data_IF_230336237481
#
_entry.id   IF_230336237481
#
_cell.length_a   1.000
_cell.length_b   1.000
_cell.length_c   1.000
_cell.angle_alpha   90.00
_cell.angle_beta   90.00
_cell.angle_gamma   90.00
#
_symmetry.space_group_name_H-M   'P 1'
#
loop_
_entity.id
_entity.type
_entity.pdbx_description
1 polymer ?
#
# COMPACT_ATOMS: atom_id res chain seq x y z
N UNK A 1 39.89 15.26 -47.92
CA UNK A 1 39.40 13.67 -48.06
C UNK A 1 38.30 12.97 -47.14
N UNK A 2 36.93 12.65 -47.92
CA UNK A 2 35.77 12.34 -48.03
C UNK A 2 36.51 10.12 -47.13
N UNK A 3 35.86 10.00 -46.49
CA UNK A 3 36.00 8.67 -45.83
C UNK A 3 33.93 8.09 -45.09
N UNK A 4 33.79 7.56 -46.61
CA UNK A 4 32.58 6.81 -46.58
C UNK A 4 32.49 5.15 -45.38
N UNK A 5 31.70 5.23 -44.40
CA UNK A 5 31.54 3.66 -44.02
C UNK A 5 30.32 3.11 -44.26
N UNK A 6 30.67 2.11 -44.98
CA UNK A 6 29.61 1.02 -45.21
C UNK A 6 29.06 0.17 -44.34
N UNK A 7 27.72 0.38 -43.98
CA UNK A 7 26.63 -0.54 -43.30
C UNK A 7 26.61 -2.35 -43.95
N UNK A 8 27.16 -3.35 -43.34
CA UNK A 8 26.76 -4.27 -44.07
C UNK A 8 25.69 -5.21 -43.13
N UNK A 9 24.62 -5.55 -43.72
CA UNK A 9 23.58 -6.35 -42.87
C UNK A 9 23.63 -8.00 -42.84
N UNK A 10 23.37 -8.55 -42.13
CA UNK A 10 24.08 -10.09 -41.14
C UNK A 10 22.69 -10.95 -42.10
N UNK A 11 23.34 -12.14 -42.45
CA UNK A 11 22.71 -12.97 -43.49
C UNK A 11 21.80 -13.71 -42.50
N UNK A 12 20.69 -14.28 -43.75
CA UNK A 12 19.73 -15.28 -42.70
C UNK A 12 19.80 -16.48 -42.11
N UNK A 13 21.08 -16.85 -41.77
CA UNK A 13 21.62 -18.37 -41.78
C UNK A 13 21.75 -18.54 -40.26
N UNK A 14 21.91 -16.98 -39.92
CA UNK A 14 21.96 -17.41 -38.04
C UNK A 14 20.73 -17.16 -37.22
N UNK A 15 19.36 -17.58 -38.26
CA UNK A 15 18.34 -17.39 -37.83
C UNK A 15 17.48 -18.87 -36.71
N UNK A 16 18.28 -19.88 -37.35
CA UNK A 16 17.43 -21.08 -37.72
C UNK A 16 18.11 -21.96 -36.91
N UNK A 17 19.14 -21.51 -36.12
CA UNK A 17 19.74 -22.18 -35.09
C UNK A 17 19.38 -21.77 -33.71
N UNK A 18 18.50 -20.96 -33.02
CA UNK A 18 18.43 -20.62 -32.17
C UNK A 18 16.71 -21.42 -31.40
N UNK A 19 16.00 -21.84 -32.06
CA UNK A 19 14.63 -22.62 -32.30
C UNK A 19 14.56 -23.81 -31.82
N UNK A 20 15.45 -24.48 -31.32
CA UNK A 20 15.50 -26.22 -31.08
C UNK A 20 15.91 -26.53 -29.98
N UNK A 21 15.96 -25.83 -29.11
CA UNK A 21 16.44 -26.22 -27.63
C UNK A 21 15.51 -25.37 -26.38
N UNK A 22 14.78 -26.29 -26.52
CA UNK A 22 14.09 -26.85 -24.86
C UNK A 22 12.69 -27.45 -25.15
N UNK A 23 12.14 -28.66 -25.40
CA UNK A 23 11.34 -29.26 -24.81
C UNK A 23 12.16 -30.72 -24.12
N UNK A 24 11.21 -30.63 -22.70
CA UNK A 24 11.72 -31.85 -21.41
C UNK A 24 11.05 -31.40 -20.15
N UNK A 25 9.80 -31.07 -19.81
CA UNK A 25 9.51 -30.54 -18.22
C UNK A 25 9.72 -32.10 -17.73
N UNK A 26 9.93 -32.04 -16.64
CA UNK A 26 9.82 -33.99 -15.51
C UNK A 26 8.50 -33.56 -14.72
N UNK A 27 7.59 -34.44 -14.38
CA UNK A 27 6.99 -34.65 -13.57
C UNK A 27 6.91 -34.34 -11.75
N UNK A 28 6.21 -34.01 -11.03
CA UNK A 28 6.34 -33.74 -9.59
C UNK A 28 5.24 -33.73 -8.87
N UNK A 29 5.04 -35.23 -8.49
CA UNK A 29 4.47 -35.51 -6.82
C UNK A 29 3.27 -35.00 -6.44
N UNK A 30 2.33 -35.44 -6.39
CA UNK A 30 1.31 -35.04 -5.04
C UNK A 30 2.50 -35.04 -3.88
N UNK A 31 2.14 -34.41 -3.21
CA UNK A 31 2.32 -34.27 -1.71
C UNK A 31 1.42 -33.68 -0.87
N UNK A 32 0.85 -34.50 -0.02
CA UNK A 32 -0.31 -34.50 1.23
C UNK A 32 0.03 -33.37 2.74
N UNK A 33 -0.30 -32.78 3.32
CA UNK A 33 -0.53 -32.63 4.64
C UNK A 33 0.77 -31.52 5.03
N UNK A 34 0.11 -30.20 5.62
CA UNK A 34 0.29 -30.41 7.16
C UNK A 34 -0.62 -28.78 7.60
N UNK A 35 -1.78 -29.52 8.06
CA UNK A 35 -2.21 -28.15 8.31
C UNK A 35 -1.66 -27.27 9.74
N UNK A 36 -1.65 -26.37 9.58
CA UNK A 36 -0.82 -25.38 11.20
C UNK A 36 -1.97 -24.55 11.25
N UNK A 37 -2.57 -24.32 12.76
CA UNK A 37 -3.80 -23.73 13.22
C UNK A 37 -2.90 -21.87 13.44
N UNK A 38 -3.68 -21.25 13.19
CA UNK A 38 -3.58 -20.07 13.28
C UNK A 38 -4.29 -19.15 14.13
N UNK A 39 -4.23 -18.69 15.25
CA UNK A 39 -5.61 -17.53 15.61
C UNK A 39 -5.86 -16.47 15.39
N UNK A 40 -6.75 -15.89 15.06
CA UNK A 40 -6.76 -14.70 14.46
C UNK A 40 -7.11 -13.60 15.14
N UNK A 41 -7.06 -12.16 14.66
CA UNK A 41 -7.68 -11.16 15.49
C UNK A 41 -7.77 -9.98 14.48
N UNK A 42 -8.88 -9.57 13.98
CA UNK A 42 -8.89 -8.66 12.88
C UNK A 42 -9.32 -7.25 13.50
N UNK A 43 -8.79 -6.10 13.57
CA UNK A 43 -8.69 -5.15 13.83
C UNK A 43 -7.41 -4.36 13.20
N UNK A 44 -7.80 -2.99 12.08
CA UNK A 44 -7.07 -2.27 11.69
C UNK A 44 -5.95 -1.34 12.55
N UNK A 45 -4.95 -1.05 12.23
CA UNK A 45 -3.30 -0.62 12.40
C UNK A 45 -2.29 -1.74 13.22
N UNK A 46 -1.01 -1.23 13.30
CA UNK A 46 -0.11 -2.48 13.07
C UNK A 46 0.15 -3.51 14.29
N UNK A 47 -0.10 -4.65 13.84
CA UNK A 47 0.56 -5.90 14.63
C UNK A 47 1.44 -5.31 15.64
N UNK A 48 0.90 -5.37 17.43
CA UNK A 48 2.11 -5.44 18.54
C UNK A 48 1.93 -6.81 18.90
N UNK A 49 2.55 -7.58 18.90
CA UNK A 49 2.89 -8.73 20.44
C UNK A 49 1.65 -10.01 20.37
N UNK A 50 1.76 -11.13 20.13
CA UNK A 50 1.00 -11.95 20.31
C UNK A 50 2.05 -12.67 21.66
N UNK A 51 1.59 -12.99 22.46
CA UNK A 51 2.11 -13.80 23.76
C UNK A 51 1.48 -15.39 23.60
N UNK A 52 2.28 -15.71 23.68
CA UNK A 52 2.12 -17.94 23.58
C UNK A 52 0.79 -17.79 24.25
N UNK A 53 -0.39 -18.71 23.54
CA UNK A 53 -1.86 -19.43 23.96
C UNK A 53 -1.38 -20.79 23.99
N UNK A 54 -1.17 -21.36 24.44
CA UNK A 54 -1.39 -23.12 24.93
C UNK A 54 -2.26 -23.86 24.63
N UNK A 55 -2.15 -23.97 23.43
CA UNK A 55 -3.65 -24.75 22.99
C UNK A 55 -2.98 -25.99 23.77
N UNK A 56 -4.43 -27.05 24.27
CA UNK A 56 -4.35 -28.27 24.77
C UNK A 56 -5.65 -28.88 23.24
N UNK A 57 -4.45 -30.63 23.16
CA UNK A 57 -5.27 -31.21 22.16
C UNK A 57 -6.77 -32.08 22.54
N UNK A 58 -6.82 -32.23 21.30
CA UNK A 58 -8.46 -32.58 21.95
C UNK A 58 -8.37 -34.34 22.17
N UNK A 59 -9.28 -34.29 23.20
CA UNK A 59 -9.18 -35.83 23.78
C UNK A 59 -10.12 -36.41 23.13
N UNK A 60 -9.69 -37.31 22.65
CA UNK A 60 -10.71 -38.54 21.91
C UNK A 60 -11.38 -39.53 22.67
N UNK A 61 -12.25 -39.03 23.18
CA UNK A 61 -13.54 -39.85 23.43
C UNK A 61 -14.24 -41.06 22.54
N UNK A 62 -13.49 -41.76 22.52
CA UNK A 62 -14.52 -43.20 22.06
C UNK A 62 -15.49 -43.62 23.54
N UNK A 63 -16.79 -44.00 23.21
CA UNK A 63 -18.15 -44.25 23.89
C UNK A 63 -18.37 -45.16 22.74
N UNK A 64 -18.66 -46.46 23.54
CA UNK A 64 -19.21 -47.90 23.26
C UNK A 64 -20.91 -47.43 23.21
N UNK A 65 -21.68 -48.45 22.15
CA UNK A 65 -22.93 -48.68 22.33
C UNK A 65 -23.66 -48.93 23.61
N UNK A 66 -24.74 -48.61 24.48
CA UNK A 66 -25.70 -49.29 24.74
C UNK A 66 -27.14 -49.70 24.00
N UNK A 67 -27.47 -50.62 24.07
CA UNK A 67 -28.85 -51.25 23.47
C UNK A 67 -30.13 -51.48 24.76
N UNK A 68 -31.30 -50.36 24.30
CA UNK A 68 -32.04 -50.07 25.30
C UNK A 68 -33.56 -49.76 24.51
N UNK A 69 -33.73 -50.41 24.39
CA UNK A 69 -35.67 -49.69 23.77
C UNK A 69 -36.23 -48.91 24.26
N UNK A 70 -36.31 -47.72 23.88
CA UNK A 70 -37.25 -46.14 24.19
C UNK A 70 -37.27 -45.26 23.13
N UNK A 71 -38.60 -45.48 23.30
CA UNK A 71 -39.40 -44.18 22.36
C UNK A 71 -38.98 -42.80 22.36
N UNK A 72 -37.94 -42.39 22.11
CA UNK A 72 -37.63 -40.84 22.23
C UNK A 72 -37.10 -40.63 20.89
N UNK A 73 -37.99 -39.77 20.28
CA UNK A 73 -37.98 -38.58 19.06
C UNK A 73 -37.05 -37.34 19.56
N UNK A 74 -36.07 -37.80 19.39
CA UNK A 74 -34.82 -36.95 19.74
C UNK A 74 -34.76 -35.94 18.15
N UNK A 75 -35.77 -34.77 18.38
CA UNK A 75 -36.05 -34.21 17.23
C UNK A 75 -33.97 -33.17 17.42
N UNK A 76 -32.83 -34.07 16.24
CA UNK A 76 -32.19 -33.51 15.79
C UNK A 76 -31.93 -32.53 14.99
N UNK A 77 -32.26 -31.58 15.77
CA UNK A 77 -32.00 -29.46 15.46
C UNK A 77 -30.67 -29.47 15.20
N UNK A 78 -30.27 -30.47 13.51
CA UNK A 78 -29.04 -30.04 12.72
C UNK A 78 -29.03 -28.29 13.51
N UNK A 79 -28.31 -27.71 14.18
CA UNK A 79 -27.58 -26.44 13.82
C UNK A 79 -26.04 -26.42 13.05
N UNK A 80 -26.61 -25.92 12.08
CA UNK A 80 -25.71 -25.27 11.07
C UNK A 80 -24.91 -24.29 11.51
N UNK A 81 -23.81 -24.84 12.75
CA UNK A 81 -22.83 -23.67 12.95
C UNK A 81 -22.09 -23.32 11.43
N UNK A 82 -21.97 -22.71 10.78
CA UNK A 82 -21.25 -22.04 10.20
C UNK A 82 -19.79 -22.43 10.31
N UNK A 83 -19.16 -23.22 9.60
CA UNK A 83 -18.18 -23.40 9.89
C UNK A 83 -17.32 -21.84 9.69
N UNK A 84 -16.85 -20.94 10.72
CA UNK A 84 -16.10 -19.84 10.35
C UNK A 84 -15.25 -19.84 8.98
N UNK A 85 -15.29 -19.67 8.16
CA UNK A 85 -14.37 -20.26 6.46
C UNK A 85 -13.29 -18.97 7.27
N UNK A 86 -12.15 -19.95 7.16
CA UNK A 86 -10.48 -18.58 7.72
C UNK A 86 -10.50 -18.52 6.72
N UNK A 87 -10.91 -17.28 6.24
CA UNK A 87 -10.08 -16.41 4.99
C UNK A 87 -9.28 -16.34 4.90
N UNK A 88 -8.02 -16.86 4.10
CA UNK A 88 -6.95 -16.84 4.01
C UNK A 88 -6.56 -15.36 4.01
N UNK A 89 -5.80 -14.94 5.15
CA UNK A 89 -5.07 -13.88 5.18
C UNK A 89 -4.00 -13.61 4.09
N UNK A 90 -4.08 -12.88 3.16
CA UNK A 90 -3.28 -12.36 2.30
C UNK A 90 -2.15 -11.06 2.82
N UNK A 91 -0.79 -11.62 2.03
CA UNK A 91 0.56 -10.29 3.08
C UNK A 91 -0.37 -9.26 2.52
N UNK A 92 0.17 -8.01 3.38
CA UNK A 92 0.14 -6.94 3.30
C UNK A 92 0.77 -6.13 2.13
N UNK A 93 0.10 -5.50 1.38
CA UNK A 93 0.37 -4.16 0.32
C UNK A 93 1.03 -3.02 0.17
N UNK A 94 0.86 -3.06 2.01
CA UNK A 94 1.70 -1.48 2.10
C UNK A 94 3.01 -0.97 2.16
N UNK A 95 3.38 -1.88 2.89
CA UNK A 95 4.69 -1.63 2.51
C UNK A 95 5.82 -1.54 1.39
N UNK A 96 5.18 -2.33 0.03
CA UNK A 96 5.53 -2.41 -0.84
C UNK A 96 5.06 -0.78 -1.65
N UNK A 97 3.54 0.04 -1.37
CA UNK A 97 3.21 1.23 -1.57
C UNK A 97 3.95 1.83 -1.07
N UNK A 98 4.14 2.26 0.34
CA UNK A 98 4.24 3.58 1.27
C UNK A 98 6.51 3.45 0.41
N UNK A 99 6.62 2.03 0.35
CA UNK A 99 8.46 2.54 -0.70
C UNK A 99 8.25 2.88 -1.44
N UNK A 100 7.52 2.91 -2.60
CA UNK A 100 7.39 3.14 -4.03
C UNK A 100 6.97 4.97 -4.05
N UNK A 101 5.82 5.03 -2.98
CA UNK A 101 5.87 6.55 -2.65
C UNK A 101 6.84 7.42 -2.01
N UNK A 102 7.81 6.43 -1.37
CA UNK A 102 8.79 7.38 -0.90
C UNK A 102 9.82 7.65 -1.89
N UNK A 103 10.55 6.38 -2.08
CA UNK A 103 11.17 7.03 -3.40
C UNK A 103 10.93 8.08 -4.64
N UNK A 104 9.46 7.78 -5.12
CA UNK A 104 8.96 9.16 -5.68
C UNK A 104 8.95 10.79 -5.40
N UNK A 105 8.47 10.37 -3.59
CA UNK A 105 8.31 11.30 -3.39
C UNK A 105 9.75 12.30 -3.07
N UNK A 106 11.29 11.63 -2.52
CA UNK A 106 12.20 12.01 -1.90
C UNK A 106 12.78 12.28 -3.23
N UNK A 107 12.96 11.77 -4.57
CA UNK A 107 13.54 12.51 -5.81
C UNK A 107 12.82 13.75 -6.28
N UNK A 108 11.98 13.69 -6.12
CA UNK A 108 10.77 14.87 -6.71
C UNK A 108 11.22 16.04 -5.52
N UNK A 109 10.90 15.65 -4.77
CA UNK A 109 11.19 17.11 -3.61
C UNK A 109 13.04 17.21 -3.07
N UNK A 110 13.96 16.69 -3.60
CA UNK A 110 15.29 17.03 -3.74
C UNK A 110 15.23 17.80 -4.76
N UNK A 111 15.00 17.53 -5.90
CA UNK A 111 14.73 18.76 -6.59
C UNK A 111 14.27 20.26 -6.47
N UNK A 112 13.31 19.68 -5.95
CA UNK A 112 12.10 21.08 -5.17
C UNK A 112 13.70 21.86 -4.24
N UNK A 113 13.50 21.21 -3.29
CA UNK A 113 15.00 21.97 -1.85
C UNK A 113 15.79 22.38 -2.86
N UNK A 114 16.26 22.08 -3.84
CA UNK A 114 17.58 21.73 -4.43
C UNK A 114 18.70 21.47 -4.01
N UNK A 115 18.87 20.02 -3.51
CA UNK A 115 19.50 19.11 -2.58
C UNK A 115 20.62 18.29 -4.01
N UNK A 116 21.40 18.59 -3.96
CA UNK A 116 22.68 17.84 -4.68
C UNK A 116 22.40 18.72 -6.34
N UNK A 117 21.10 18.95 -6.73
CA UNK A 117 21.28 19.66 -8.00
C UNK A 117 20.49 20.88 -7.81
N UNK A 118 20.63 22.06 -8.77
CA UNK A 118 19.53 23.48 -8.83
C UNK A 118 17.96 22.77 -8.70
N UNK A 119 17.43 24.04 -8.41
CA UNK A 119 15.86 23.91 -8.96
C UNK A 119 15.61 23.49 -10.54
N UNK A 120 14.73 23.06 -10.55
CA UNK A 120 14.37 22.15 -11.58
C UNK A 120 15.13 21.53 -12.84
N UNK A 121 16.22 21.02 -12.59
CA UNK A 121 17.20 20.31 -13.08
C UNK A 121 17.09 18.77 -13.19
N UNK A 122 15.94 18.25 -12.84
CA UNK A 122 15.42 16.61 -12.61
C UNK A 122 14.34 16.05 -13.34
N UNK A 123 13.81 16.33 -14.46
CA UNK A 123 12.81 16.43 -15.16
C UNK A 123 12.94 14.52 -15.89
N UNK A 124 13.33 13.83 -16.43
CA UNK A 124 14.12 12.84 -16.96
C UNK A 124 13.59 11.56 -15.82
N UNK A 125 14.84 11.50 -14.55
CA UNK A 125 14.14 10.45 -13.87
C UNK A 125 13.54 10.54 -12.91
N UNK A 126 13.02 11.72 -12.71
CA UNK A 126 11.48 11.93 -12.06
C UNK A 126 9.88 11.37 -12.56
N UNK A 127 10.16 11.75 -14.07
CA UNK A 127 9.05 11.53 -15.05
C UNK A 127 8.71 9.91 -14.67
N UNK A 128 10.43 8.71 -15.01
CA UNK A 128 9.89 7.51 -15.18
C UNK A 128 9.56 7.05 -13.57
N UNK A 129 10.41 7.52 -13.02
CA UNK A 129 9.59 6.85 -11.17
C UNK A 129 8.53 7.31 -10.90
N UNK A 130 7.61 8.19 -11.25
CA UNK A 130 6.48 8.89 -11.01
C UNK A 130 5.82 7.92 -11.80
N UNK A 131 5.91 7.55 -13.27
CA UNK A 131 5.37 6.57 -13.90
C UNK A 131 5.02 5.10 -13.32
N UNK A 132 6.13 4.34 -13.03
CA UNK A 132 6.68 3.04 -12.85
C UNK A 132 6.07 2.94 -11.47
N UNK A 133 7.30 3.51 -10.51
CA UNK A 133 7.83 2.88 -9.36
C UNK A 133 6.29 3.88 -8.34
N UNK A 134 5.95 5.48 -8.18
CA UNK A 134 5.28 6.16 -7.29
C UNK A 134 3.40 5.92 -8.30
N UNK A 135 4.04 5.54 -9.76
CA UNK A 135 2.17 5.28 -9.99
C UNK A 135 1.52 3.82 -10.20
N UNK A 136 2.47 3.25 -11.26
CA UNK A 136 1.60 2.21 -11.34
C UNK A 136 2.23 0.96 -10.11
N UNK A 137 3.19 0.79 -9.37
CA UNK A 137 3.65 0.11 -8.58
C UNK A 137 2.71 0.06 -7.60
N UNK A 138 2.23 1.77 -7.20
CA UNK A 138 1.77 2.34 -5.61
C UNK A 138 0.20 1.79 -6.18
N UNK A 139 -0.43 1.77 -7.06
CA UNK A 139 -1.95 1.82 -7.55
C UNK A 139 -1.81 -0.03 -7.23
N UNK A 140 -1.16 -0.79 -7.37
CA UNK A 140 -1.35 -2.27 -7.35
C UNK A 140 -0.63 -2.66 -5.72
N UNK A 141 -0.75 -1.67 -5.13
CA UNK A 141 -0.13 -2.14 -3.53
C UNK A 141 -1.41 -1.33 -2.50
N UNK A 142 -1.96 -0.30 -3.31
CA UNK A 142 -3.12 0.18 -3.02
C UNK A 142 -4.24 -0.48 -3.67
N UNK A 143 -4.54 -0.95 -4.52
CA UNK A 143 -5.94 -2.12 -4.87
C UNK A 143 -5.06 -3.13 -4.12
N UNK A 144 -4.63 -4.12 -3.33
CA UNK A 144 -4.21 -5.15 -2.96
C UNK A 144 -4.30 -4.46 -1.07
N UNK A 145 -4.30 -3.17 -1.04
CA UNK A 145 -5.14 -3.12 0.35
C UNK A 145 -6.48 -3.13 0.22
N UNK A 146 -7.09 -2.60 -0.89
CA UNK A 146 -8.92 -2.42 -0.74
C UNK A 146 -8.99 -4.27 -0.80
N UNK A 147 -8.48 -4.90 -1.55
CA UNK A 147 -8.79 -6.90 -1.59
C UNK A 147 -8.56 -7.01 0.06
N UNK A 148 -7.81 -6.78 0.68
CA UNK A 148 -7.06 -6.86 2.05
C UNK A 148 -8.97 -6.37 2.95
N UNK A 149 -8.92 -5.52 2.49
CA UNK A 149 -10.11 -4.68 3.37
C UNK A 149 -10.04 -3.58 4.35
N UNK A 150 -8.55 -2.67 3.83
CA UNK A 150 -8.13 -1.48 4.33
C UNK A 150 -8.87 -0.35 3.10
N UNK A 151 -9.64 -0.07 3.16
CA UNK A 151 -10.36 1.11 2.83
C UNK A 151 -9.26 2.41 2.82
N UNK A 152 -9.11 2.55 4.17
CA UNK A 152 -8.08 4.21 3.80
C UNK A 152 -7.22 3.90 3.08
N UNK A 153 -6.09 2.86 3.78
CA UNK A 153 -4.91 3.04 2.99
C UNK A 153 -4.93 2.12 1.34
N UNK A 154 -5.81 1.89 1.14
CA UNK A 154 -6.25 1.51 -0.79
C UNK A 154 -6.51 2.58 -0.91
N UNK A 155 -7.61 3.59 -0.47
CA UNK A 155 -8.03 4.84 -1.24
C UNK A 155 -7.22 6.15 -1.23
N UNK A 156 -6.31 5.90 0.00
CA UNK A 156 -4.63 6.81 -0.24
C UNK A 156 -3.64 6.34 -1.36
N UNK A 157 -3.33 4.56 -0.85
CA UNK A 157 -2.08 4.51 -2.22
C UNK A 157 -2.82 4.32 -3.58
N UNK A 158 -3.86 4.49 -3.72
CA UNK A 158 -4.47 4.31 -5.33
C UNK A 158 -4.32 5.28 -5.92
N UNK A 159 -5.43 6.38 -4.88
CA UNK A 159 -5.04 8.10 -5.25
C UNK A 159 -4.16 8.68 -5.30
N UNK A 160 -2.86 8.08 -4.56
CA UNK A 160 -1.35 8.82 -4.67
C UNK A 160 -0.90 8.18 -6.50
N UNK A 161 -0.65 7.02 -6.10
CA UNK A 161 -0.71 6.14 -7.65
C UNK A 161 -1.01 7.05 -8.70
N UNK A 162 -2.43 7.39 -9.04
CA UNK A 162 -2.90 8.34 -9.59
C UNK A 162 -2.21 9.76 -10.18
N UNK A 163 -1.79 9.81 -8.87
CA UNK A 163 -1.05 11.47 -8.81
C UNK A 163 0.36 10.84 -9.55
N UNK A 164 0.72 10.10 -9.06
CA UNK A 164 2.59 10.21 -9.93
C UNK A 164 2.32 10.00 -11.46
N UNK A 165 1.15 9.01 -11.84
CA UNK A 165 1.10 8.83 -12.88
C UNK A 165 0.45 10.51 -13.91
N UNK A 166 -0.40 11.24 -13.43
CA UNK A 166 -0.54 12.18 -13.88
C UNK A 166 0.27 13.30 -14.01
N UNK A 167 1.33 12.91 -12.90
CA UNK A 167 2.47 13.94 -12.82
C UNK A 167 3.41 13.69 -14.01
N UNK A 168 3.78 12.53 -13.79
CA UNK A 168 4.74 11.40 -14.87
C UNK A 168 3.87 12.01 -16.53
N UNK A 169 2.48 12.01 -16.58
CA UNK A 169 2.07 12.44 -18.05
C UNK A 169 2.77 14.10 -18.34
N UNK A 170 2.90 14.75 -17.32
CA UNK A 170 3.11 16.27 -17.30
C UNK A 170 4.67 16.52 -18.00
N UNK A 171 5.13 15.62 -17.85
CA UNK A 171 6.55 15.97 -18.47
C UNK A 171 7.13 14.44 -19.22
N UNK A 172 6.27 13.44 -19.78
CA UNK A 172 6.55 12.88 -20.85
C UNK A 172 5.77 13.19 -22.40
N UNK A 173 7.11 13.47 -23.28
CA UNK A 173 6.67 13.96 -24.26
C UNK A 173 5.11 13.47 -25.20
N UNK A 174 5.19 12.06 -25.13
CA UNK A 174 3.65 11.42 -25.81
C UNK A 174 2.40 11.57 -25.43
N UNK A 175 2.80 12.15 -24.23
CA UNK A 175 1.14 12.76 -23.57
C UNK A 175 0.65 14.10 -24.46
N UNK A 176 1.73 14.68 -24.79
CA UNK A 176 1.33 15.88 -25.21
C UNK A 176 1.10 17.15 -24.11
N UNK A 177 1.21 16.88 -22.99
CA UNK A 177 0.87 17.94 -21.65
C UNK A 177 1.90 18.82 -21.58
N UNK A 178 2.93 18.30 -22.04
CA UNK A 178 4.85 19.33 -21.34
C UNK A 178 4.23 20.34 -22.67
N UNK A 179 4.11 20.14 -24.03
CA UNK A 179 4.03 20.80 -24.91
C UNK A 179 2.79 22.09 -24.66
N UNK A 180 1.71 21.72 -24.50
CA UNK A 180 0.19 22.28 -24.19
C UNK A 180 0.71 23.19 -23.34
N UNK A 181 1.33 22.85 -21.83
CA UNK A 181 1.49 23.96 -21.39
C UNK A 181 2.85 25.16 -21.46
N UNK A 182 3.93 24.37 -22.54
CA UNK A 182 4.93 25.22 -23.04
C UNK A 182 4.32 26.66 -23.97
N UNK A 183 3.20 26.55 -24.49
CA UNK A 183 2.53 27.27 -25.00
C UNK A 183 1.73 28.83 -24.42
N UNK A 184 1.46 28.49 -22.93
CA UNK A 184 1.14 29.38 -21.79
C UNK A 184 2.17 29.90 -21.34
N UNK A 185 1.59 31.53 -20.88
CA UNK A 185 2.99 32.28 -20.19
C UNK A 185 2.94 31.42 -19.07
N UNK A 186 4.16 32.17 -18.41
CA UNK A 186 5.07 31.38 -17.12
C UNK A 186 3.48 31.30 -16.22
N UNK A 187 3.41 32.54 -16.02
CA UNK A 187 1.82 33.03 -15.03
C UNK A 187 0.99 32.22 -15.53
N UNK A 188 0.68 32.17 -16.53
CA UNK A 188 -0.82 30.75 -16.59
C UNK A 188 -0.36 29.41 -16.37
N UNK A 189 0.82 29.05 -16.77
CA UNK A 189 1.27 27.46 -16.62
C UNK A 189 0.96 27.75 -14.82
N UNK A 190 1.77 28.41 -14.41
CA UNK A 190 2.05 27.73 -12.42
C UNK A 190 1.00 27.98 -11.92
N UNK A 191 -0.22 28.72 -12.49
CA UNK A 191 -1.71 29.11 -12.22
C UNK A 191 -2.76 27.84 -12.65
N UNK A 192 -2.16 27.27 -13.45
CA UNK A 192 -3.03 25.63 -13.85
C UNK A 192 -2.63 24.78 -13.25
N UNK A 193 -1.40 24.74 -12.49
CA UNK A 193 -0.53 23.81 -11.60
C UNK A 193 -0.96 24.01 -10.58
N UNK A 194 -1.06 25.38 -9.93
CA UNK A 194 -2.21 25.65 -8.62
C UNK A 194 -3.37 25.30 -8.46
N UNK A 195 -4.42 25.51 -9.62
CA UNK A 195 -5.30 24.83 -9.82
C UNK A 195 -5.93 22.92 -9.63
N UNK A 196 -4.57 22.89 -10.54
CA UNK A 196 -4.51 20.73 -10.49
C UNK A 196 -4.18 20.64 -8.96
N UNK A 197 -3.26 21.47 -8.22
CA UNK A 197 -3.41 20.93 -6.57
C UNK A 197 -4.28 20.99 -5.69
N UNK A 198 -5.51 22.17 -6.05
CA UNK A 198 -6.21 22.35 -4.76
C UNK A 198 -7.12 21.15 -4.76
N UNK A 199 -7.77 20.65 -5.45
CA UNK A 199 -8.22 18.75 -4.94
C UNK A 199 -6.99 18.20 -4.02
N UNK A 200 -6.11 18.25 -4.32
CA UNK A 200 -4.92 17.13 -3.67
C UNK A 200 -4.55 17.67 -2.46
N UNK A 201 -4.54 19.37 -2.04
CA UNK A 201 -4.83 19.80 -0.83
C UNK A 201 -5.78 19.76 -0.18
N UNK A 202 -6.91 19.64 -0.29
CA UNK A 202 -8.39 18.99 0.59
C UNK A 202 -7.67 17.63 0.08
N UNK A 203 -7.67 17.01 -0.58
CA UNK A 203 -7.51 15.25 -0.29
C UNK A 203 -6.91 15.11 0.93
N UNK A 204 -5.48 15.21 1.07
CA UNK A 204 -4.37 15.01 2.06
C UNK A 204 -4.86 15.41 3.73
N UNK A 205 -5.59 16.65 3.20
CA UNK A 205 -6.44 16.92 4.57
C UNK A 205 -7.65 16.28 5.22
N UNK A 206 -8.21 15.61 4.72
CA UNK A 206 -8.81 14.51 4.76
C UNK A 206 -8.29 13.55 5.52
N UNK A 207 -7.18 13.04 4.61
CA UNK A 207 -6.02 12.23 5.20
C UNK A 207 -5.69 11.99 6.21
N UNK A 208 -5.53 13.47 6.46
CA UNK A 208 -4.60 13.48 8.32
C UNK A 208 -5.73 13.31 9.11
N UNK A 209 -6.94 13.81 8.93
CA UNK A 209 -7.98 14.14 10.31
C UNK A 209 -8.28 12.47 10.19
N UNK A 210 -8.31 11.21 8.90
CA UNK A 210 -8.44 9.84 9.42
C UNK A 210 -7.27 9.29 10.30
N UNK A 211 -5.91 10.09 10.26
CA UNK A 211 -4.78 9.47 10.63
C UNK A 211 -5.08 9.98 12.70
N UNK A 212 -5.34 10.33 13.28
CA UNK A 212 -5.38 10.81 14.50
C UNK A 212 -5.72 9.59 15.46
N UNK A 213 -6.00 8.62 15.27
CA UNK A 213 -5.72 7.26 15.91
C UNK A 213 -4.99 6.48 15.80
N UNK A 214 -3.89 6.75 14.74
CA UNK A 214 -3.07 6.31 14.21
C UNK A 214 -1.75 6.07 15.55
N UNK A 215 -0.26 5.72 14.96
CA UNK A 215 0.86 5.86 15.50
C UNK A 215 2.00 7.50 15.43
N UNK A 216 2.30 8.25 16.47
CA UNK A 216 2.59 9.57 16.29
C UNK A 216 3.67 9.47 14.94
N UNK A 217 4.30 8.72 14.45
CA UNK A 217 5.44 8.69 13.42
C UNK A 217 4.09 8.85 11.95
N UNK A 218 3.02 8.12 12.17
CA UNK A 218 2.26 7.94 10.76
C UNK A 218 1.42 9.57 10.64
N UNK A 219 0.86 10.18 12.11
CA UNK A 219 0.76 11.24 12.48
C UNK A 219 1.62 12.46 11.75
N UNK A 220 2.67 12.08 12.03
CA UNK A 220 3.67 13.61 11.38
C UNK A 220 4.16 13.27 10.20
N UNK A 221 4.28 11.95 9.73
CA UNK A 221 4.13 11.40 7.91
C UNK A 221 2.89 12.42 7.76
N UNK A 222 1.55 12.50 7.94
CA UNK A 222 0.95 13.01 7.07
C UNK A 222 0.30 14.69 7.27
N UNK A 223 1.35 14.90 8.56
CA UNK A 223 1.20 16.80 8.53
C UNK A 223 2.21 16.84 7.67
N UNK A 224 3.53 16.49 7.67
CA UNK A 224 4.13 17.16 6.25
C UNK A 224 4.07 16.55 4.76
N UNK A 225 2.97 15.64 4.74
CA UNK A 225 2.65 15.08 2.98
C UNK A 225 1.56 16.85 3.30
N UNK A 226 0.34 17.22 4.31
CA UNK A 226 -0.29 18.46 4.34
C UNK A 226 0.36 19.63 3.96
N UNK A 227 1.85 20.10 4.44
CA UNK A 227 2.71 20.78 4.60
C UNK A 227 3.12 21.13 3.08
N UNK A 228 3.96 19.67 2.36
CA UNK A 228 3.99 19.32 1.15
C UNK A 228 3.20 20.01 0.17
N UNK A 229 1.66 19.34 0.37
CA UNK A 229 0.85 19.82 -0.84
C UNK A 229 0.83 21.38 -0.32
N UNK A 230 0.02 21.58 0.66
CA UNK A 230 -0.11 23.48 1.08
C UNK A 230 0.97 24.43 0.35
N UNK A 231 1.86 24.29 1.27
CA UNK A 231 3.11 24.88 0.27
C UNK A 231 3.37 24.86 -1.22
N UNK A 232 3.21 23.70 -1.81
CA UNK A 232 3.26 22.90 -3.22
C UNK A 232 1.87 23.87 -3.97
N UNK A 233 0.88 23.91 -3.41
CA UNK A 233 -0.24 24.90 -4.26
C UNK A 233 -0.06 26.14 -4.24
N UNK A 234 0.54 26.72 -2.66
CA UNK A 234 0.42 28.05 -2.66
C UNK A 234 1.94 28.79 -3.38
N UNK A 235 2.87 28.18 -3.65
CA UNK A 235 3.80 28.38 -4.92
C UNK A 235 3.89 28.33 -6.28
N UNK A 236 2.95 27.47 -6.98
CA UNK A 236 2.32 27.73 -7.79
C UNK A 236 1.16 29.24 -8.02
N UNK A 237 0.49 29.18 -7.48
CA UNK A 237 -0.04 30.49 -6.99
C UNK A 237 0.32 31.71 -7.11
N UNK A 238 1.55 32.21 -6.27
CA UNK A 238 2.16 32.97 -6.28
C UNK A 238 3.24 33.16 -6.80
N UNK A 239 3.76 31.83 -7.49
CA UNK A 239 4.91 31.79 -8.07
C UNK A 239 6.37 32.04 -7.80
N UNK A 240 6.50 31.47 -6.44
CA UNK A 240 7.29 31.24 -5.36
C UNK A 240 8.12 30.90 -5.59
N UNK A 241 9.02 30.50 -6.29
CA UNK A 241 10.70 29.73 -5.80
C UNK A 241 10.74 29.30 -4.44
N UNK A 242 10.85 30.46 -2.93
CA UNK A 242 11.07 29.88 -1.58
C UNK A 242 9.73 28.94 -1.34
N UNK A 243 8.86 29.33 -1.52
CA UNK A 243 7.32 28.69 -0.79
C UNK A 243 7.53 26.92 -2.16
N UNK A 244 8.67 26.63 -2.89
CA UNK A 244 8.43 25.15 -3.52
C UNK A 244 9.34 24.82 -2.94
N UNK A 245 10.57 25.77 -2.84
CA UNK A 245 11.89 25.14 -1.96
C UNK A 245 11.36 24.76 -0.44
N UNK A 246 10.34 25.01 0.67
CA UNK A 246 10.21 25.16 1.68
C UNK A 246 9.21 23.62 1.60
N UNK A 247 8.37 23.46 0.41
CA UNK A 247 7.56 22.58 0.17
C UNK A 247 8.33 21.05 0.06
N UNK A 248 9.49 21.56 -1.16
CA UNK A 248 10.29 20.17 -0.80
C UNK A 248 11.16 19.62 0.22
N UNK A 249 11.18 20.52 1.09
CA UNK A 249 12.38 20.25 2.31
C UNK A 249 10.80 19.61 3.04
N UNK A 250 9.32 19.52 3.00
CA UNK A 250 8.80 18.89 3.91
C UNK A 250 8.62 17.77 3.35
N UNK A 251 8.54 17.68 1.69
CA UNK A 251 8.31 16.54 1.32
C UNK A 251 9.82 15.36 1.26
N UNK A 252 10.94 16.26 1.18
CA UNK A 252 11.96 14.99 1.92
C UNK A 252 11.63 14.16 3.05
N UNK A 253 11.55 15.04 3.98
CA UNK A 253 11.09 14.50 5.52
C UNK A 253 9.72 13.45 5.53
N UNK A 254 9.01 13.57 4.76
CA UNK A 254 8.04 13.04 4.44
C UNK A 254 8.08 11.70 3.78
N UNK A 255 9.15 11.57 2.81
CA UNK A 255 9.57 10.33 2.36
C UNK A 255 10.85 9.72 3.46
N UNK A 256 11.39 10.26 4.20
CA UNK A 256 12.01 9.66 4.99
C UNK A 256 10.98 8.79 6.19
N UNK A 257 9.89 9.53 6.44
CA UNK A 257 9.56 8.85 7.55
C UNK A 257 8.42 7.60 6.77
N UNK A 258 7.89 8.19 5.42
CA UNK A 258 7.13 6.84 4.79
C UNK A 258 8.02 5.67 4.65
N UNK A 259 9.55 5.51 4.52
CA UNK A 259 10.53 4.33 4.63
C UNK A 259 10.49 4.11 5.72
N UNK A 260 10.63 4.57 6.59
CA UNK A 260 10.43 4.33 8.19
C UNK A 260 9.17 3.33 8.50
N UNK A 261 7.97 3.88 8.12
CA UNK A 261 6.32 3.65 8.29
C UNK A 261 6.63 1.92 7.31
N UNK A 262 6.84 1.40 6.25
CA UNK A 262 7.66 0.77 5.49
C UNK A 262 8.29 -0.46 6.53
N UNK A 263 9.04 0.29 6.44
CA UNK A 263 10.38 -0.52 7.44
C UNK A 263 9.83 -1.48 9.14
N UNK A 264 9.24 -0.23 9.79
CA UNK A 264 8.39 -0.79 10.82
C UNK A 264 7.48 -2.39 10.70
N UNK A 265 6.66 -1.94 9.06
CA UNK A 265 5.97 -3.23 8.75
C UNK A 265 6.74 -4.64 8.34
N UNK A 266 7.68 -4.40 7.54
CA UNK A 266 8.57 -5.46 6.96
C UNK A 266 9.75 -6.57 8.43
N UNK A 267 10.00 -5.40 9.04
CA UNK A 267 10.69 -5.07 10.37
C UNK A 267 10.56 -5.83 11.83
N UNK A 268 10.05 -7.19 12.02
CA UNK A 268 9.94 -7.88 13.12
C UNK A 268 11.00 -8.38 14.04
N UNK A 269 10.55 -9.34 14.95
CA UNK A 269 11.39 -10.06 15.71
C UNK A 269 11.49 -11.46 14.87
N UNK A 270 11.03 -11.51 13.82
CA UNK A 270 11.08 -13.10 13.25
C UNK A 270 12.53 -12.97 12.24
N UNK A 271 12.67 -11.43 11.60
CA UNK A 271 14.00 -11.05 10.94
C UNK A 271 14.82 -9.98 11.73
N UNK A 272 14.86 -9.69 12.85
CA UNK A 272 15.45 -8.45 13.61
C UNK A 272 15.33 -8.39 14.95
N UNK A 273 16.28 -7.69 15.67
CA UNK A 273 16.20 -8.04 17.09
C UNK A 273 15.48 -6.95 17.49
N UNK A 274 15.02 -6.37 17.10
CA UNK A 274 14.28 -5.17 18.41
C UNK A 274 12.77 -4.49 17.18
N UNK A 275 12.41 -4.25 18.70
CA UNK A 275 11.01 -3.71 17.59
C UNK A 275 10.85 -2.18 17.28
N UNK A 276 10.51 -1.39 16.19
CA UNK A 276 10.54 -0.11 15.82
C UNK A 276 9.45 0.82 16.66
N UNK A 277 10.49 1.94 17.53
CA UNK A 277 9.54 2.30 17.91
C UNK A 277 8.43 3.47 16.78
N UNK A 278 7.58 3.55 17.77
CA UNK A 278 5.91 4.30 16.45
C UNK A 278 5.68 5.20 16.99
N UNK A 279 5.47 5.20 18.37
CA UNK A 279 5.01 6.21 19.21
C UNK A 279 3.06 6.10 19.60
N UNK A 280 2.84 4.33 19.80
CA UNK A 280 1.57 4.25 20.09
C UNK A 280 1.07 4.98 21.15
N UNK A 281 0.09 5.63 21.01
CA UNK A 281 -0.90 6.76 22.19
C UNK A 281 -1.80 6.30 22.37
N UNK A 282 -2.97 6.16 21.00
CA UNK A 282 -4.66 5.21 21.25
C UNK A 282 -4.10 3.79 21.47
N UNK A 283 -5.15 3.21 22.27
CA UNK A 283 -5.42 1.93 22.42
C UNK A 283 -7.05 1.74 22.31
N UNK A 284 -7.10 1.00 21.88
CA UNK A 284 -8.56 0.73 21.14
C UNK A 284 -8.78 -0.38 22.65
N UNK A 285 -9.96 0.21 23.18
CA UNK A 285 -10.79 -1.00 24.33
C UNK A 285 -11.30 -2.05 23.25
N UNK A 286 -10.19 -3.32 23.37
CA UNK A 286 -11.97 -4.23 23.05
C UNK A 286 -12.75 -4.48 23.94
N UNK A 287 -13.98 -4.34 23.32
CA UNK A 287 -15.46 -4.49 24.02
C UNK A 287 -15.63 -6.17 23.94
N UNK A 288 -15.24 -6.16 24.91
CA UNK A 288 -15.28 -7.75 25.79
C UNK A 288 -16.99 -8.27 25.49
N UNK A 289 -17.65 -9.33 24.58
CA UNK A 289 -18.96 -9.33 24.60
C UNK A 289 -18.97 -10.15 25.67
N UNK A 290 -19.84 -9.19 26.44
CA UNK A 290 -20.29 -9.99 27.59
C UNK A 290 -21.38 -10.90 27.39
N UNK A 291 -21.41 -11.99 27.56
CA UNK A 291 -22.51 -13.31 27.59
C UNK A 291 -23.98 -12.89 27.95
N UNK A 292 -24.35 -11.76 28.52
CA UNK A 292 -25.65 -10.96 27.83
C UNK A 292 -26.22 -10.84 26.79
N UNK A 293 -25.10 -10.74 26.21
CA UNK A 293 -25.38 -10.35 24.48
C UNK A 293 -25.83 -11.06 23.66
N UNK A 294 -26.03 -12.33 23.73
CA UNK A 294 -26.21 -13.46 23.40
C UNK A 294 -27.99 -13.64 23.68
N UNK A 295 -28.06 -13.38 24.61
CA UNK A 295 -29.53 -14.03 25.48
C UNK A 295 -30.78 -13.22 25.05
N UNK A 296 -30.23 -11.79 24.46
CA UNK A 296 -31.24 -10.36 24.31
C UNK A 296 -31.81 -10.85 22.74
N UNK A 297 -30.50 -11.56 22.26
CA UNK A 297 -31.10 -11.95 20.47
C UNK A 297 -32.30 -12.73 20.46
N UNK A 298 -32.70 -13.51 21.46
CA UNK A 298 -33.33 -14.69 21.27
C UNK A 298 -34.98 -14.12 21.50
N UNK A 299 -35.07 -13.36 22.17
CA UNK A 299 -36.77 -12.76 23.27
C UNK A 299 -37.18 -12.08 21.98
N UNK A 300 -36.28 -11.28 21.29
CA UNK A 300 -37.17 -10.57 20.24
C UNK A 300 -37.56 -11.11 19.38
N UNK A 301 -36.87 -12.09 18.79
CA UNK A 301 -37.83 -12.90 17.68
C UNK A 301 -38.94 -13.82 17.43
N UNK A 302 -39.69 -13.70 18.71
CA UNK A 302 -41.19 -14.27 19.69
C UNK A 302 -42.17 -13.16 19.32
N UNK A 303 -42.51 -11.93 19.09
CA UNK A 303 -43.13 -11.50 18.41
C UNK A 303 -43.84 -11.17 17.11
#
# INVERSE_FOLDING_TARGET
MSRNQSFSRPSSQHLQQMTSRHEASPPMSTLSGSHEHYAGGNSGYPAYAQGDVKVMPPHNQSIHEDIGDGNIHHHHHHYYHPVPQATRQLGSGAPMALVTFAITTMQTNMYKAAIGQPYEAGTASVAASSFFVGGFCQIIGGVWQLANGNSFEGAAFVSFGGFWMAKAATMIPWFGVSAALAQMSEYDRAHHMGIYMVPWSIWVFILLLGQFKSTAINIVMFILLNLNVHFDTAANFTNSVWCHKLSGWFGFFLAMLAFYNAAVILIDRHNFFLDLPVGAWYKEKVRESTPSDAEDGHEHEKL
#
